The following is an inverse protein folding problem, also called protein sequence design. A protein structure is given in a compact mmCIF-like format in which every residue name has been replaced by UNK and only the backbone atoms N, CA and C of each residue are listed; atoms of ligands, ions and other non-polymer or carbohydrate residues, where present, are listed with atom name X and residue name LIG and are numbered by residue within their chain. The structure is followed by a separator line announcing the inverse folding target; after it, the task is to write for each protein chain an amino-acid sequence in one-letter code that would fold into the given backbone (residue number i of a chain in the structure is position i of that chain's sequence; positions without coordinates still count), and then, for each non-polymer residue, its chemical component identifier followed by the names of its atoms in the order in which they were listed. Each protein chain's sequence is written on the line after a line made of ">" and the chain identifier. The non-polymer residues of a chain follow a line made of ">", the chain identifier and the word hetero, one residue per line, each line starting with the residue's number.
data_IF_428251847109
#
_entry.id   IF_428251847109
#
_cell.length_a   1.000
_cell.length_b   1.000
_cell.length_c   1.000
_cell.angle_alpha   90.00
_cell.angle_beta   90.00
_cell.angle_gamma   90.00
#
_symmetry.space_group_name_H-M   'P 1'
#
loop_
_entity.id
_entity.type
_entity.pdbx_description
1 polymer ?
#
# COMPACT_ATOMS: atom_id res chain seq x y z
N UNK A 1 -22.50 -20.80 -7.59
CA UNK A 1 -22.27 -20.77 -7.55
C UNK A 1 -21.52 -20.17 -7.78
N UNK A 2 -21.82 -20.43 -7.65
CA UNK A 2 -21.58 -20.34 -7.46
C UNK A 2 -20.41 -19.29 -7.53
N UNK A 3 -20.64 -20.22 -8.40
CA UNK A 3 -19.53 -19.22 -8.80
C UNK A 3 -19.24 -17.61 -8.45
N UNK A 4 -20.62 -17.24 -7.37
CA UNK A 4 -20.23 -16.08 -7.25
C UNK A 4 -19.42 -15.24 -5.91
N UNK A 5 -18.44 -16.14 -5.97
CA UNK A 5 -17.78 -16.29 -4.16
C UNK A 5 -16.79 -14.52 -5.05
N UNK A 6 -16.73 -13.75 -4.17
CA UNK A 6 -16.02 -12.53 -3.98
C UNK A 6 -14.85 -12.44 -3.64
N UNK A 7 -13.60 -12.93 -3.54
CA UNK A 7 -12.54 -12.67 -3.28
C UNK A 7 -12.28 -11.59 -2.94
N UNK A 8 -11.98 -11.23 -1.42
CA UNK A 8 -11.13 -10.10 -1.17
C UNK A 8 -9.56 -10.50 -0.73
N UNK A 9 -9.08 -9.36 -1.43
CA UNK A 9 -7.67 -9.82 -0.99
C UNK A 9 -7.14 -8.52 -0.25
N UNK A 10 -6.61 -9.52 0.88
CA UNK A 10 -6.45 -8.23 1.75
C UNK A 10 -4.60 -8.56 2.02
N UNK A 11 -4.08 -7.09 2.17
CA UNK A 11 -2.53 -7.19 1.67
C UNK A 11 -1.95 -6.09 2.68
N UNK A 12 -1.20 -6.36 3.49
CA UNK A 12 -0.56 -5.40 4.25
C UNK A 12 0.87 -5.38 4.11
N UNK A 13 1.44 -4.16 3.89
CA UNK A 13 3.08 -3.60 3.49
C UNK A 13 3.09 -3.45 4.87
N UNK A 14 4.54 -3.53 5.08
CA UNK A 14 5.19 -2.59 6.02
C UNK A 14 6.32 -1.89 5.46
N UNK A 15 6.24 -1.03 5.99
CA UNK A 15 7.39 -0.10 5.51
C UNK A 15 8.17 0.69 6.56
N UNK A 16 9.66 0.54 6.69
CA UNK A 16 10.77 0.51 7.53
C UNK A 16 11.57 1.50 7.25
N UNK A 17 11.04 2.27 8.04
CA UNK A 17 11.78 3.94 7.92
C UNK A 17 12.23 4.14 9.43
N UNK A 18 13.01 3.15 9.58
CA UNK A 18 13.48 3.53 11.42
C UNK A 18 14.95 3.87 10.90
N UNK A 19 15.21 3.72 9.53
CA UNK A 19 16.79 4.13 9.12
C UNK A 19 16.80 5.66 8.75
N UNK A 20 15.40 6.39 8.70
CA UNK A 20 15.14 7.50 7.39
C UNK A 20 14.83 8.35 8.67
N UNK A 21 15.43 8.34 9.75
CA UNK A 21 15.08 9.71 10.53
C UNK A 21 13.70 10.12 10.86
N UNK A 22 12.93 9.33 10.95
CA UNK A 22 11.55 9.37 10.69
C UNK A 22 10.66 10.14 9.63
N UNK A 23 11.25 9.71 8.92
CA UNK A 23 10.58 9.42 6.98
C UNK A 23 11.16 8.43 6.40
N UNK A 24 9.93 8.26 5.69
CA UNK A 24 10.32 7.09 4.61
C UNK A 24 11.15 7.61 3.32
N UNK A 25 12.20 7.01 2.93
CA UNK A 25 13.18 7.50 2.04
C UNK A 25 12.36 7.13 0.60
N UNK A 26 12.71 8.26 -0.33
CA UNK A 26 12.87 8.40 -1.42
C UNK A 26 12.88 6.52 -2.30
N UNK A 27 13.24 5.99 -1.94
CA UNK A 27 13.10 4.22 -2.16
C UNK A 27 12.68 3.59 -1.48
N UNK A 28 12.20 3.29 -0.36
CA UNK A 28 11.02 3.06 -0.12
C UNK A 28 9.75 3.15 -0.36
N UNK A 29 9.11 4.25 -0.82
CA UNK A 29 8.37 5.07 -1.42
C UNK A 29 8.36 4.46 -2.65
N UNK A 30 9.59 4.45 -3.92
CA UNK A 30 9.56 4.28 -4.93
C UNK A 30 8.95 2.75 -5.10
N UNK A 31 9.48 2.03 -3.96
CA UNK A 31 9.01 0.32 -4.25
C UNK A 31 7.91 0.33 -4.03
N UNK A 32 7.39 0.60 -2.90
CA UNK A 32 5.90 0.47 -2.00
C UNK A 32 4.71 1.06 -3.06
N UNK A 33 4.92 1.82 -4.05
CA UNK A 33 4.20 2.43 -5.34
C UNK A 33 4.42 1.67 -6.42
N UNK A 34 5.20 0.88 -6.56
CA UNK A 34 5.66 -0.32 -7.96
C UNK A 34 4.74 -1.52 -7.46
N UNK A 35 4.87 -2.00 -5.57
CA UNK A 35 4.17 -2.96 -5.46
C UNK A 35 2.47 -2.88 -5.35
N UNK A 36 1.93 -1.26 -5.16
CA UNK A 36 0.59 -1.22 -5.07
C UNK A 36 -0.03 -1.45 -6.67
N UNK A 37 1.45 -0.53 -7.76
CA UNK A 37 0.96 -0.58 -8.93
C UNK A 37 0.39 -1.88 -9.62
N UNK A 38 1.41 -3.05 -9.13
CA UNK A 38 1.59 -4.36 -9.47
C UNK A 38 0.37 -5.08 -9.08
N UNK A 39 -0.44 -4.95 -7.32
CA UNK A 39 -1.45 -5.40 -7.47
C UNK A 39 -2.73 -4.77 -7.69
N UNK A 40 -2.59 -3.35 -8.13
CA UNK A 40 -3.54 -2.82 -8.69
C UNK A 40 -4.03 -3.34 -10.19
N UNK A 41 -3.02 -3.71 -11.19
CA UNK A 41 -2.93 -4.57 -12.20
C UNK A 41 -3.59 -5.69 -12.17
N UNK A 42 -3.16 -6.22 -11.23
CA UNK A 42 -3.24 -8.14 -10.84
C UNK A 42 -5.39 -8.32 -10.30
N UNK A 43 -5.63 -7.12 -9.59
CA UNK A 43 -6.64 -7.27 -9.25
C UNK A 43 -7.27 -6.96 -10.48
N UNK A 44 -7.24 -6.18 -11.45
CA UNK A 44 -8.32 -5.59 -12.58
C UNK A 44 -7.86 -6.76 -13.69
N UNK A 45 -6.77 -7.27 -13.60
CA UNK A 45 -6.35 -8.61 -14.33
C UNK A 45 -7.15 -9.83 -13.84
N UNK A 46 -7.24 -10.01 -12.68
CA UNK A 46 -8.27 -10.94 -12.13
C UNK A 46 -9.84 -10.65 -11.61
N UNK A 47 -9.91 -9.69 -11.98
CA UNK A 47 -11.67 -8.77 -11.45
C UNK A 47 -11.52 -9.11 -10.07
N UNK A 48 -10.76 -9.32 -9.04
CA UNK A 48 -10.80 -9.27 -7.57
C UNK A 48 -10.55 -8.11 -7.20
N UNK A 49 -11.23 -7.67 -6.06
CA UNK A 49 -10.88 -6.56 -4.90
C UNK A 49 -9.99 -6.84 -4.03
N UNK A 50 -8.80 -6.27 -4.24
CA UNK A 50 -7.45 -6.26 -3.26
C UNK A 50 -7.53 -4.57 -2.42
N UNK A 51 -7.29 -5.10 -0.92
CA UNK A 51 -7.39 -4.20 0.02
C UNK A 51 -6.45 -3.85 0.37
N UNK A 52 -5.69 -2.67 1.06
CA UNK A 52 -4.48 -2.84 0.90
C UNK A 52 -4.27 -1.38 2.53
N UNK A 53 -3.45 -2.45 3.63
CA UNK A 53 -3.28 -1.56 4.56
C UNK A 53 -1.58 -1.07 4.88
N UNK A 54 -1.57 -0.16 4.81
CA UNK A 54 0.14 0.61 4.89
C UNK A 54 0.51 1.26 6.35
N UNK A 55 1.12 0.13 6.58
CA UNK A 55 2.16 0.48 7.98
C UNK A 55 3.63 1.11 8.01
N UNK A 56 3.63 2.52 8.60
CA UNK A 56 5.04 2.45 8.55
C UNK A 56 5.98 2.55 10.18
N UNK A 57 6.60 2.12 10.26
CA UNK A 57 7.69 1.06 11.29
C UNK A 57 8.82 2.42 11.29
N UNK A 58 8.88 2.65 12.15
CA UNK A 58 9.96 4.22 12.41
C UNK A 58 10.02 3.80 14.05
N UNK A 59 10.18 4.91 14.89
CA UNK A 59 10.50 4.55 16.72
C UNK A 59 8.93 4.21 16.61
N UNK A 60 7.53 3.96 16.35
CA UNK A 60 6.38 3.55 16.14
C UNK A 60 5.78 2.72 14.88
N UNK A 61 4.99 1.76 15.54
CA UNK A 61 4.28 1.54 13.95
C UNK A 61 3.03 2.72 14.19
N UNK A 62 2.59 3.30 12.28
CA UNK A 62 1.76 3.77 12.17
C UNK A 62 1.02 3.44 11.57
N UNK A 63 -0.43 3.47 11.35
CA UNK A 63 -1.50 2.61 10.43
C UNK A 63 -1.48 4.14 9.60
N UNK A 64 -0.49 4.25 8.02
CA UNK A 64 -1.05 5.59 7.34
C UNK A 64 -2.03 5.32 5.97
N UNK A 65 -2.77 3.76 5.88
CA UNK A 65 -3.00 3.66 4.98
C UNK A 65 -4.15 2.22 5.61
N UNK A 66 -5.18 2.74 5.50
CA UNK A 66 -6.18 1.35 6.19
C UNK A 66 -7.08 0.92 5.31
N UNK A 67 -7.00 -0.63 5.04
CA UNK A 67 -8.41 -1.05 4.29
C UNK A 67 -8.58 -0.62 3.28
N UNK A 68 -7.88 0.03 2.38
CA UNK A 68 -8.19 0.77 1.10
C UNK A 68 -8.31 0.22 -0.38
N UNK A 69 -9.20 0.23 -1.20
CA UNK A 69 -9.41 -0.97 -2.48
C UNK A 69 -7.95 -0.33 -3.17
N UNK A 70 -6.93 -0.69 -3.92
CA UNK A 70 -6.13 -0.73 -4.71
C UNK A 70 -6.37 -0.47 -5.33
N UNK A 71 -7.26 0.08 -6.44
CA UNK A 71 -7.52 0.46 -7.61
C UNK A 71 -7.96 2.43 -7.09
N UNK A 72 -7.79 2.40 -5.67
CA UNK A 72 -8.61 3.74 -5.54
C UNK A 72 -7.26 4.59 -4.31
N UNK A 73 -6.15 3.70 -4.24
CA UNK A 73 -4.79 4.70 -3.36
C UNK A 73 -3.93 5.54 -4.36
N UNK A 74 -4.09 6.43 -3.55
CA UNK A 74 -3.08 7.16 -3.64
C UNK A 74 -1.62 6.93 -3.54
N UNK A 75 -1.04 7.77 -4.70
CA UNK A 75 0.53 7.67 -4.53
C UNK A 75 1.14 7.59 -3.34
N UNK A 76 2.31 6.82 -2.91
CA UNK A 76 3.06 6.89 -1.38
C UNK A 76 3.68 8.07 -1.61
N UNK A 77 4.59 8.23 -2.96
CA UNK A 77 5.17 9.36 -2.93
C UNK A 77 4.39 10.92 -3.24
N UNK A 78 2.80 10.60 -3.53
CA UNK A 78 2.44 11.64 -3.39
C UNK A 78 1.64 12.15 -1.81
N UNK A 79 1.65 11.26 -0.91
CA UNK A 79 1.17 11.16 0.30
C UNK A 79 2.33 12.26 1.23
N UNK A 80 3.50 11.38 0.71
CA UNK A 80 4.69 11.73 1.63
C UNK A 80 5.76 13.42 1.01
N UNK A 81 5.34 13.49 -0.28
CA UNK A 81 6.08 14.33 -1.01
C UNK A 81 6.03 15.52 0.28
N UNK A 82 5.18 15.98 1.17
CA UNK A 82 5.37 17.19 1.53
C UNK A 82 6.07 16.77 3.07
N UNK A 83 6.52 16.03 3.34
CA UNK A 83 7.13 15.70 4.84
C UNK A 83 8.50 16.09 4.78
N UNK A 84 9.00 16.06 3.82
CA UNK A 84 10.71 17.11 3.84
C UNK A 84 10.82 17.90 4.39
#
# INVERSE_FOLDING_TARGET
>A
MSGTQNYINHVALVLDASSSMSHLSGKVVEVADQQIAYLARRSRELDQETRVTVYVFADKVECVIYDKDVLRMPSLKQLYRTVE
#
